data_IF_512340300153
#
_entry.id   IF_512340300153
#
_cell.length_a   1.000
_cell.length_b   1.000
_cell.length_c   1.000
_cell.angle_alpha   90.00
_cell.angle_beta   90.00
_cell.angle_gamma   90.00
#
_symmetry.space_group_name_H-M   'P 1'
#
loop_
_entity.id
_entity.type
_entity.pdbx_description
1 polymer ?
#
# COMPACT_ATOMS: atom_id res chain seq x y z
N UNK A 1 -7.96 -70.62 -35.70
CA UNK A 1 -9.22 -69.54 -36.94
C UNK A 1 -9.75 -69.16 -35.74
N UNK A 2 -10.22 -68.06 -35.11
CA UNK A 2 -10.21 -66.15 -35.84
C UNK A 2 -9.48 -65.64 -34.53
N UNK A 3 -8.31 -64.47 -34.66
CA UNK A 3 -8.50 -63.74 -33.78
C UNK A 3 -9.15 -62.55 -33.26
N UNK A 4 -10.10 -61.62 -32.30
CA UNK A 4 -10.21 -60.19 -32.90
C UNK A 4 -9.71 -59.29 -31.61
N UNK A 5 -8.73 -58.84 -32.95
CA UNK A 5 -8.85 -57.12 -32.59
C UNK A 5 -8.86 -56.57 -31.29
N UNK A 6 -8.18 -55.56 -30.84
CA UNK A 6 -7.75 -54.75 -29.73
C UNK A 6 -8.21 -53.00 -30.22
N UNK A 7 -9.12 -52.65 -29.37
CA UNK A 7 -9.99 -51.55 -29.60
C UNK A 7 -8.77 -50.45 -28.69
N UNK A 8 -9.00 -49.35 -30.02
CA UNK A 8 -8.08 -47.83 -30.15
C UNK A 8 -8.63 -46.64 -28.85
N UNK A 9 -7.79 -46.61 -28.11
CA UNK A 9 -9.04 -45.50 -27.47
C UNK A 9 -9.00 -44.26 -27.89
N UNK A 10 -9.60 -43.38 -27.53
CA UNK A 10 -10.16 -42.38 -27.81
C UNK A 10 -9.26 -40.84 -27.62
N UNK A 11 -8.51 -40.56 -28.34
CA UNK A 11 -7.66 -38.60 -28.13
C UNK A 11 -8.58 -37.74 -26.99
N UNK A 12 -7.38 -37.85 -26.22
CA UNK A 12 -7.49 -36.40 -25.31
C UNK A 12 -8.64 -35.07 -25.75
N UNK A 13 -8.83 -34.67 -25.29
CA UNK A 13 -9.64 -33.61 -25.78
C UNK A 13 -8.29 -32.77 -25.20
N UNK A 14 -8.90 -30.59 -25.88
CA UNK A 14 -7.81 -30.14 -25.87
C UNK A 14 -8.31 -29.52 -24.26
N UNK A 15 -7.66 -29.53 -23.01
CA UNK A 15 -7.96 -28.78 -22.14
C UNK A 15 -8.41 -26.96 -22.70
N UNK A 16 -9.39 -26.59 -22.76
CA UNK A 16 -10.12 -25.11 -22.86
C UNK A 16 -9.56 -24.27 -21.55
N UNK A 17 -8.44 -23.49 -22.20
CA UNK A 17 -7.48 -22.93 -21.33
C UNK A 17 -8.16 -21.61 -20.71
N UNK A 18 -8.56 -21.65 -19.16
CA UNK A 18 -8.75 -20.82 -18.18
C UNK A 18 -8.01 -19.59 -18.61
N UNK A 19 -8.39 -18.57 -19.53
CA UNK A 19 -7.34 -17.51 -19.26
C UNK A 19 -8.08 -16.12 -18.79
N UNK A 20 -9.32 -16.61 -18.17
CA UNK A 20 -10.16 -15.19 -17.97
C UNK A 20 -10.18 -15.21 -16.87
N UNK A 21 -10.30 -16.23 -15.44
CA UNK A 21 -9.94 -15.58 -14.08
C UNK A 21 -9.16 -15.13 -13.44
N UNK A 22 -7.38 -15.17 -14.23
CA UNK A 22 -6.45 -14.56 -13.56
C UNK A 22 -6.60 -13.01 -13.70
N UNK A 23 -7.05 -12.67 -15.22
CA UNK A 23 -7.17 -11.24 -15.61
C UNK A 23 -7.93 -10.06 -14.92
N UNK A 24 -9.25 -11.13 -14.69
CA UNK A 24 -10.25 -10.23 -13.48
C UNK A 24 -9.64 -9.85 -11.89
N UNK A 25 -9.00 -11.37 -11.69
CA UNK A 25 -8.70 -11.37 -10.28
C UNK A 25 -7.56 -9.97 -10.14
N UNK A 26 -6.76 -9.86 -11.11
CA UNK A 26 -5.68 -9.14 -11.43
C UNK A 26 -6.15 -7.18 -11.70
N UNK A 27 -7.74 -7.07 -12.17
CA UNK A 27 -8.13 -5.95 -12.10
C UNK A 27 -8.72 -5.53 -10.96
N UNK A 28 -8.93 -6.69 -9.99
CA UNK A 28 -9.34 -6.04 -8.85
C UNK A 28 -8.61 -5.40 -7.92
N UNK A 29 -7.03 -5.94 -8.19
CA UNK A 29 -6.10 -5.53 -7.70
C UNK A 29 -5.35 -3.76 -7.64
N UNK A 30 -6.33 -3.15 -8.57
CA UNK A 30 -5.97 -1.73 -8.88
C UNK A 30 -7.20 -0.88 -8.20
N UNK A 31 -8.03 -1.97 -7.72
CA UNK A 31 -8.96 -0.80 -7.35
C UNK A 31 -9.27 -0.51 -5.69
N UNK A 32 -9.65 0.86 -5.61
CA UNK A 32 -9.57 1.13 -4.15
C UNK A 32 -11.08 0.10 -3.56
N UNK A 33 -10.96 0.04 -2.36
CA UNK A 33 -12.28 -0.77 -1.49
C UNK A 33 -13.72 0.31 -1.87
N UNK A 34 -14.68 -0.78 -2.92
CA UNK A 34 -16.07 -0.04 -3.03
C UNK A 34 -16.55 0.62 -2.06
N UNK A 35 -16.29 0.07 -0.52
CA UNK A 35 -16.69 1.02 0.84
C UNK A 35 -16.32 1.88 1.03
N UNK A 36 -14.82 2.09 0.89
CA UNK A 36 -13.71 3.63 0.77
C UNK A 36 -14.31 4.65 -0.03
N UNK A 37 -14.48 4.22 -1.67
CA UNK A 37 -15.13 5.03 -1.99
C UNK A 37 -16.76 5.58 -1.82
N UNK A 38 -17.15 4.89 -2.03
CA UNK A 38 -18.91 4.95 -1.38
C UNK A 38 -18.75 6.02 -0.22
N UNK A 39 -17.96 5.47 0.98
CA UNK A 39 -17.84 6.67 1.84
C UNK A 39 -17.60 8.05 2.16
N UNK A 40 -16.70 8.27 1.12
CA UNK A 40 -16.08 9.39 0.25
C UNK A 40 -16.99 10.04 -0.01
N UNK A 41 -18.11 9.59 -1.14
CA UNK A 41 -18.26 10.20 -2.12
C UNK A 41 -19.90 10.29 -1.51
N UNK A 42 -20.19 10.10 -0.16
CA UNK A 42 -21.60 9.98 0.91
C UNK A 42 -21.24 11.55 1.32
N UNK A 43 -19.82 12.05 1.67
CA UNK A 43 -19.95 12.94 2.22
C UNK A 43 -19.58 14.44 1.81
N UNK A 44 -20.22 14.02 0.21
CA UNK A 44 -20.70 15.45 -1.02
C UNK A 44 -22.11 15.18 -0.89
N UNK A 45 -22.71 14.64 -0.47
CA UNK A 45 -24.51 14.81 -0.58
C UNK A 45 -25.08 14.67 0.79
N UNK A 46 -26.32 14.90 0.33
CA UNK A 46 -27.25 15.04 1.67
C UNK A 46 -27.30 13.70 2.34
N UNK A 47 -27.74 13.65 3.38
CA UNK A 47 -27.59 12.36 4.87
C UNK A 47 -28.78 11.45 3.99
N UNK A 48 -29.86 11.85 3.50
CA UNK A 48 -30.64 11.03 3.13
C UNK A 48 -30.35 10.58 1.33
N UNK A 49 -29.32 10.37 0.88
CA UNK A 49 -29.60 10.46 -0.47
C UNK A 49 -28.96 9.05 -0.37
N UNK A 50 -29.18 8.50 -1.45
CA UNK A 50 -28.64 7.20 -2.20
C UNK A 50 -27.85 7.05 -3.36
N UNK A 51 -26.43 6.37 -3.79
CA UNK A 51 -25.76 6.23 -4.71
C UNK A 51 -26.14 5.06 -5.32
N UNK A 52 -26.24 4.61 -6.60
CA UNK A 52 -26.47 3.67 -7.43
C UNK A 52 -25.56 2.49 -7.27
N UNK A 53 -25.43 1.44 -7.62
CA UNK A 53 -24.08 0.84 -7.65
C UNK A 53 -23.11 0.47 -9.32
N UNK A 54 -23.49 1.69 -9.85
CA UNK A 54 -23.25 1.77 -11.00
C UNK A 54 -22.42 3.10 -11.06
N UNK A 55 -22.84 4.06 -10.47
CA UNK A 55 -22.03 5.40 -9.73
C UNK A 55 -20.83 5.26 -9.18
N UNK A 56 -21.06 4.00 -8.04
CA UNK A 56 -19.88 3.67 -7.60
C UNK A 56 -18.74 3.14 -8.23
N UNK A 57 -19.12 2.16 -8.87
CA UNK A 57 -18.31 1.43 -9.99
C UNK A 57 -17.76 1.97 -10.70
N UNK A 58 -18.06 3.46 -11.38
CA UNK A 58 -17.58 4.10 -12.39
C UNK A 58 -16.83 5.27 -11.25
N UNK A 59 -17.27 6.02 -10.16
CA UNK A 59 -16.06 6.53 -9.59
C UNK A 59 -14.83 5.47 -9.09
N UNK A 60 -15.47 4.39 -8.30
CA UNK A 60 -13.68 3.42 -8.25
C UNK A 60 -13.26 3.37 -9.71
N UNK A 61 -13.24 3.15 -10.96
CA UNK A 61 -12.43 3.14 -12.16
C UNK A 61 -12.00 4.76 -12.39
N UNK A 62 -12.74 5.60 -12.29
CA UNK A 62 -11.86 6.93 -12.33
C UNK A 62 -11.02 7.41 -11.31
N UNK A 63 -11.27 7.14 -9.86
CA UNK A 63 -9.94 7.41 -9.52
C UNK A 63 -8.43 6.48 -9.15
N UNK A 64 -8.78 5.29 -9.69
CA UNK A 64 -7.60 4.26 -10.15
C UNK A 64 -7.05 5.17 -11.63
N UNK A 65 -7.77 5.73 -12.35
CA UNK A 65 -7.38 6.12 -13.65
C UNK A 65 -6.79 7.54 -12.77
N UNK A 66 -7.13 8.28 -12.37
CA UNK A 66 -6.67 9.62 -11.54
C UNK A 66 -5.46 9.36 -10.82
N UNK A 67 -5.68 7.82 -10.28
CA UNK A 67 -3.84 8.11 -9.48
C UNK A 67 -2.83 7.57 -10.67
N UNK A 68 -3.37 6.67 -11.73
CA UNK A 68 -2.51 6.46 -12.94
C UNK A 68 -1.85 7.89 -13.22
N UNK A 69 -2.95 8.52 -13.38
CA UNK A 69 -2.98 9.97 -14.53
C UNK A 69 -1.74 11.45 -14.00
N UNK A 70 -2.20 11.19 -12.60
CA UNK A 70 -1.11 12.49 -12.01
C UNK A 70 0.44 11.11 -11.63
N UNK A 71 0.45 10.29 -11.43
CA UNK A 71 1.43 9.82 -11.07
C UNK A 71 2.70 9.59 -12.56
N UNK A 72 1.75 9.48 -13.68
CA UNK A 72 2.52 8.93 -15.05
C UNK A 72 3.30 10.69 -15.15
N UNK A 73 2.50 11.88 -14.39
CA UNK A 73 2.79 13.38 -14.95
C UNK A 73 4.08 13.78 -13.84
N UNK A 74 3.83 13.09 -12.89
CA UNK A 74 4.81 13.65 -12.09
C UNK A 74 6.21 12.81 -12.29
N UNK A 75 5.87 11.39 -12.84
CA UNK A 75 7.20 10.31 -13.22
C UNK A 75 7.79 10.60 -14.56
N UNK A 76 7.02 11.37 -15.36
CA UNK A 76 7.74 12.64 -16.72
C UNK A 76 8.68 13.54 -15.95
N UNK A 77 8.30 14.04 -14.89
CA UNK A 77 9.04 15.22 -14.29
C UNK A 77 10.23 14.62 -14.03
N UNK A 78 9.94 13.33 -12.68
CA UNK A 78 11.16 12.80 -12.53
C UNK A 78 12.43 12.34 -13.02
N UNK A 79 11.67 11.34 -14.55
CA UNK A 79 12.78 11.03 -15.58
C UNK A 79 13.31 11.92 -16.53
N UNK A 80 12.69 12.85 -16.97
CA UNK A 80 13.44 14.42 -17.13
C UNK A 80 14.43 15.26 -16.19
N UNK A 81 14.46 15.32 -14.92
CA UNK A 81 15.32 15.24 -14.27
C UNK A 81 16.53 14.71 -14.08
N UNK A 82 16.51 13.17 -14.49
CA UNK A 82 17.42 12.38 -14.27
C UNK A 82 16.96 11.30 -12.84
N UNK A 83 16.10 11.99 -12.35
CA UNK A 83 15.83 11.00 -11.25
C UNK A 83 15.17 9.95 -11.05
N UNK A 84 15.07 8.85 -10.55
CA UNK A 84 14.55 7.41 -10.51
C UNK A 84 13.40 7.66 -9.41
N UNK A 85 13.58 8.49 -8.05
CA UNK A 85 12.45 7.89 -7.44
C UNK A 85 11.60 9.76 -7.00
N UNK A 86 10.30 9.32 -7.57
CA UNK A 86 9.42 10.39 -7.60
C UNK A 86 9.05 11.08 -6.09
N UNK A 87 9.53 11.59 -6.16
CA UNK A 87 9.14 12.71 -5.31
C UNK A 87 7.74 13.68 -4.81
N UNK A 88 7.58 14.11 -3.46
CA UNK A 88 6.26 15.00 -2.97
C UNK A 88 6.47 16.04 -3.70
N UNK A 89 7.71 16.83 -3.87
CA UNK A 89 7.35 18.20 -5.36
C UNK A 89 7.52 17.48 -6.46
N UNK A 90 7.17 16.55 -6.67
CA UNK A 90 6.93 16.14 -8.31
C UNK A 90 4.89 16.10 -8.24
N UNK A 91 4.86 15.44 -7.46
CA UNK A 91 3.27 15.72 -6.97
C UNK A 91 2.52 16.85 -7.49
N UNK A 92 2.85 17.72 -6.73
CA UNK A 92 2.56 19.44 -6.77
C UNK A 92 2.62 19.52 -7.39
N UNK A 93 4.07 19.60 -8.31
CA UNK A 93 3.93 20.18 -9.73
C UNK A 93 2.97 19.57 -10.78
N UNK A 94 2.84 18.30 -10.90
CA UNK A 94 2.03 17.49 -11.67
C UNK A 94 0.98 18.19 -11.16
N UNK A 95 -0.20 18.45 -9.92
CA UNK A 95 -0.99 19.24 -9.80
C UNK A 95 -1.31 20.25 -10.25
N UNK A 96 -0.04 20.90 -10.09
CA UNK A 96 -0.16 22.19 -10.81
C UNK A 96 -0.29 22.34 -12.67
N UNK A 97 0.22 21.82 -13.01
CA UNK A 97 0.35 21.28 -14.59
C UNK A 97 -0.92 21.01 -15.24
N UNK A 98 -1.83 19.82 -14.27
CA UNK A 98 -2.82 19.59 -15.13
C UNK A 98 -3.94 19.73 -14.51
N UNK A 99 -4.12 21.52 -14.08
CA UNK A 99 -5.46 22.36 -13.53
C UNK A 99 -5.71 21.75 -12.14
N UNK A 100 -4.90 21.21 -11.28
CA UNK A 100 -5.58 20.50 -10.26
C UNK A 100 -5.23 21.67 -9.18
N UNK A 101 -4.64 22.68 -9.39
CA UNK A 101 -4.24 23.70 -8.28
C UNK A 101 -4.88 24.38 -6.86
N UNK A 102 -6.52 24.13 -6.97
CA UNK A 102 -6.88 23.93 -5.63
C UNK A 102 -6.30 22.90 -4.55
N UNK A 103 -5.74 21.79 -5.12
CA UNK A 103 -5.28 20.59 -4.27
C UNK A 103 -4.21 20.85 -3.51
N UNK A 104 -2.87 21.81 -4.52
CA UNK A 104 -1.54 22.30 -4.22
C UNK A 104 -1.45 22.60 -2.63
N UNK A 105 -2.18 23.93 -2.06
CA UNK A 105 -2.25 24.57 -0.81
C UNK A 105 -2.54 23.14 0.10
N UNK A 106 -3.63 22.68 0.45
CA UNK A 106 -3.51 21.32 1.17
C UNK A 106 -2.60 20.35 0.87
N UNK A 107 -1.74 19.95 -0.34
CA UNK A 107 -1.02 19.02 -0.15
C UNK A 107 0.37 19.37 -0.27
N UNK A 108 0.53 21.21 -0.09
CA UNK A 108 1.42 21.72 0.67
C UNK A 108 1.98 21.62 2.10
N UNK A 109 0.72 21.42 3.30
CA UNK A 109 1.03 21.72 4.49
C UNK A 109 0.64 19.83 4.41
N UNK A 110 0.07 19.24 3.94
CA UNK A 110 0.50 17.73 4.43
C UNK A 110 1.86 17.48 4.12
N UNK A 111 2.61 17.79 3.21
CA UNK A 111 3.63 17.16 2.73
C UNK A 111 4.80 18.15 3.48
N UNK A 112 4.47 18.94 4.39
CA UNK A 112 4.99 19.52 5.44
C UNK A 112 5.11 19.05 6.62
N UNK A 113 3.99 18.81 6.85
CA UNK A 113 3.90 17.55 8.46
C UNK A 113 3.96 16.39 8.16
N UNK A 114 4.07 15.57 7.04
CA UNK A 114 4.79 14.37 7.35
C UNK A 114 6.05 14.33 7.17
N UNK A 115 6.79 15.29 6.57
CA UNK A 115 8.81 15.81 7.12
C UNK A 115 8.85 16.12 8.14
N UNK A 116 8.47 16.91 9.34
CA UNK A 116 7.97 16.62 10.33
C UNK A 116 7.69 15.46 10.83
N UNK A 117 6.74 14.97 10.64
CA UNK A 117 6.47 13.52 11.34
C UNK A 117 7.72 12.64 11.35
N UNK A 118 8.26 12.24 10.18
CA UNK A 118 9.41 11.38 9.76
C UNK A 118 10.57 11.93 10.28
N UNK A 119 10.98 13.03 9.99
CA UNK A 119 12.34 13.09 10.74
C UNK A 119 12.42 13.32 12.37
N UNK A 120 11.36 13.27 12.94
CA UNK A 120 11.69 13.28 14.56
C UNK A 120 11.70 11.35 15.05
N UNK A 121 11.30 10.70 13.62
CA UNK A 121 11.58 9.21 13.90
C UNK A 121 12.98 8.42 13.19
N UNK A 122 13.42 9.46 12.92
CA UNK A 122 14.59 9.05 12.14
C UNK A 122 15.76 10.02 13.14
N UNK A 123 15.57 10.61 13.71
CA UNK A 123 16.63 11.52 15.07
C UNK A 123 16.27 10.65 16.41
N UNK A 124 15.41 9.99 16.33
CA UNK A 124 15.29 8.46 17.79
C UNK A 124 16.11 7.31 17.34
N UNK A 125 16.30 6.98 16.54
CA UNK A 125 17.40 6.14 15.72
C UNK A 125 18.95 6.28 15.79
N UNK A 126 19.42 6.94 15.54
CA UNK A 126 20.65 7.85 15.55
C UNK A 126 21.54 7.96 16.53
N UNK A 127 21.37 7.38 17.91
CA UNK A 127 21.85 7.66 19.32
C UNK A 127 22.40 6.37 19.75
N UNK A 128 22.17 5.53 19.51
CA UNK A 128 22.96 4.14 19.61
C UNK A 128 23.38 3.11 18.32
N UNK A 129 24.66 2.90 18.05
CA UNK A 129 25.80 2.77 18.74
C UNK A 129 26.88 3.40 18.33
N UNK A 130 27.62 3.96 18.98
CA UNK A 130 29.35 3.62 18.98
C UNK A 130 30.16 3.01 20.04
N UNK A 131 30.99 1.95 19.11
CA UNK A 131 32.30 0.98 19.93
C UNK A 131 31.39 -0.32 20.15
N UNK A 132 32.72 -1.03 19.55
CA UNK A 132 32.37 -2.18 19.86
C UNK A 132 34.37 -2.51 20.01
N UNK A 133 34.72 -2.71 21.09
CA UNK A 133 36.31 -3.42 21.03
C UNK A 133 36.14 -4.59 20.54
N UNK A 134 37.47 -4.85 19.82
CA UNK A 134 37.47 -6.08 19.25
C UNK A 134 38.74 -7.32 20.41
N UNK A 135 38.05 -8.31 20.72
CA UNK A 135 39.23 -9.27 21.25
C UNK A 135 38.91 -10.62 20.84
N UNK A 136 39.70 -11.22 20.62
CA UNK A 136 39.47 -12.55 19.85
C UNK A 136 39.74 -13.50 21.10
N UNK A 137 39.12 -14.74 20.41
CA UNK A 137 39.03 -16.40 21.09
C UNK A 137 39.38 -16.67 22.26
N UNK A 138 38.73 -17.38 23.11
CA UNK A 138 39.10 -19.04 23.00
C UNK A 138 38.07 -20.08 23.50
N UNK A 139 37.76 -21.33 23.13
CA UNK A 139 37.01 -22.56 23.29
C UNK A 139 36.60 -22.94 24.74
N UNK A 140 35.18 -23.92 24.63
CA UNK A 140 34.91 -24.75 25.24
C UNK A 140 34.03 -25.09 26.21
N UNK A 141 32.45 -25.57 26.01
CA UNK A 141 32.18 -26.40 27.73
C UNK A 141 30.52 -26.47 27.72
N UNK A 142 29.91 -27.57 27.32
CA UNK A 142 28.49 -28.12 27.77
C UNK A 142 28.24 -27.84 28.89
N UNK A 143 26.76 -27.59 28.89
CA UNK A 143 25.74 -28.07 29.56
C UNK A 143 24.79 -27.22 30.75
N UNK A 144 23.36 -27.28 30.09
CA UNK A 144 22.05 -27.38 30.26
C UNK A 144 21.86 -26.68 31.69
N UNK A 145 20.30 -26.29 31.54
CA UNK A 145 19.32 -25.74 32.40
C UNK A 145 18.76 -24.78 33.13
N UNK A 146 17.76 -24.72 32.78
CA UNK A 146 16.64 -23.30 33.45
C UNK A 146 15.75 -22.52 32.75
N UNK A 147 14.54 -23.01 33.30
CA UNK A 147 13.10 -22.54 33.36
C UNK A 147 12.41 -20.82 33.49
N UNK A 148 11.83 -20.33 32.60
CA UNK A 148 10.88 -19.12 33.26
C UNK A 148 11.56 -18.08 33.20
N UNK A 149 10.75 -16.98 32.52
CA UNK A 149 10.31 -15.75 33.24
C UNK A 149 9.24 -14.81 32.07
N UNK A 150 8.34 -14.75 32.19
CA UNK A 150 7.51 -13.68 31.74
C UNK A 150 7.22 -12.50 32.86
N UNK A 151 8.24 -11.56 32.02
CA UNK A 151 8.01 -9.87 32.39
C UNK A 151 7.22 -9.32 31.62
N UNK A 152 5.88 -8.85 32.13
CA UNK A 152 4.61 -7.85 31.80
C UNK A 152 5.59 -6.50 32.05
N UNK A 153 5.32 -5.81 31.24
CA UNK A 153 4.98 -4.17 31.98
C UNK A 153 3.79 -3.15 31.07
N UNK A 154 2.70 -3.77 31.98
CA UNK A 154 1.49 -2.81 31.60
C UNK A 154 1.99 -1.08 32.32
N UNK A 155 2.03 -0.45 30.98
CA UNK A 155 2.03 0.99 31.17
C UNK A 155 0.88 2.09 30.88
N UNK A 156 0.45 2.68 32.00
CA UNK A 156 -0.63 3.53 32.39
C UNK A 156 -0.94 4.75 30.71
N UNK A 157 -1.76 4.71 30.10
CA UNK A 157 -2.89 6.47 29.98
C UNK A 157 -3.49 6.61 30.50
N UNK A 158 -2.83 7.57 31.60
CA UNK A 158 -4.11 8.61 32.22
C UNK A 158 -4.61 9.24 31.28
N UNK A 159 -5.92 9.42 31.29
CA UNK A 159 -6.66 10.07 30.81
C UNK A 159 -6.68 11.71 30.97
N UNK A 160 -6.82 12.13 29.52
CA UNK A 160 -6.89 13.40 29.17
C UNK A 160 -8.42 14.25 28.39
N UNK A 161 -9.10 14.66 29.27
CA UNK A 161 -10.05 15.46 29.22
C UNK A 161 -10.08 16.41 27.60
N UNK A 162 -10.56 16.50 26.76
CA UNK A 162 -11.20 17.81 26.19
C UNK A 162 -12.39 18.39 26.08
N UNK A 163 -12.58 19.24 27.01
CA UNK A 163 -13.31 20.16 26.58
C UNK A 163 -13.08 21.69 25.93
N UNK A 164 -13.69 21.85 24.90
CA UNK A 164 -13.60 22.73 24.38
C UNK A 164 -15.05 23.68 23.92
N UNK A 165 -15.23 25.04 24.87
CA UNK A 165 -16.51 25.60 24.91
C UNK A 165 -16.37 25.75 23.05
#
# INVERSE_FOLDING_TARGET
>A
MTGKRNQTSPVGSPTSGNISDSSLSKEQDRFLPIANVSRIMKKALPANAKISKEAKETVQECVSEFISFITGEASDKCQREKRKTINGDDLLWAMTTLGFENYVGPLKVYLNNFRETEGEKGNSMAKQEDQCPITEASDNGFNNGGFYSVGGLTSNYSGGNYKVL
#
